data_IF_064648049427
#
_entry.id   IF_064648049427
#
_cell.length_a   1.000
_cell.length_b   1.000
_cell.length_c   1.000
_cell.angle_alpha   90.00
_cell.angle_beta   90.00
_cell.angle_gamma   90.00
#
_symmetry.space_group_name_H-M   'P 1'
#
loop_
_entity.id
_entity.type
_entity.pdbx_description
1 polymer ?
#
# COMPACT_ATOMS: atom_id res chain seq x y z
N UNK A 1 38.88 6.38 -35.27
CA UNK A 1 37.92 6.65 -34.55
C UNK A 1 38.43 5.73 -33.33
N UNK A 2 38.95 6.59 -32.04
CA UNK A 2 38.94 4.96 -31.11
C UNK A 2 37.94 4.49 -30.45
N UNK A 3 37.54 3.53 -30.19
CA UNK A 3 36.35 3.20 -29.07
C UNK A 3 36.20 3.66 -27.90
N UNK A 4 35.17 4.02 -27.43
CA UNK A 4 35.20 4.67 -25.82
C UNK A 4 35.58 3.83 -24.95
N UNK A 5 36.60 4.47 -24.31
CA UNK A 5 37.10 3.62 -23.21
C UNK A 5 35.71 2.84 -22.33
N UNK A 6 35.76 1.72 -21.18
CA UNK A 6 35.26 1.39 -20.69
C UNK A 6 34.87 2.29 -18.93
N UNK A 7 34.09 2.78 -18.72
CA UNK A 7 33.50 3.65 -17.41
C UNK A 7 34.26 3.47 -16.49
N UNK A 8 35.68 3.88 -15.81
CA UNK A 8 36.43 4.02 -14.55
C UNK A 8 35.45 2.53 -13.41
N UNK A 9 36.25 1.88 -13.01
CA UNK A 9 35.64 0.84 -12.08
C UNK A 9 35.84 1.74 -10.87
N UNK A 10 34.74 2.24 -10.43
CA UNK A 10 35.03 3.04 -8.60
C UNK A 10 36.17 1.57 -8.28
N UNK A 11 36.83 2.17 -6.74
CA UNK A 11 37.62 1.62 -5.92
C UNK A 11 36.64 0.82 -5.30
N UNK A 12 37.48 -0.54 -5.35
CA UNK A 12 36.48 -1.80 -3.82
C UNK A 12 36.78 -1.40 -2.70
N UNK A 13 35.78 -1.16 -1.86
CA UNK A 13 35.86 -0.72 -0.18
C UNK A 13 35.41 -1.70 0.39
N UNK A 14 36.12 -2.07 1.14
CA UNK A 14 36.18 -3.20 2.74
C UNK A 14 34.98 -2.39 3.37
N UNK A 15 33.52 -3.33 3.69
CA UNK A 15 33.17 -2.68 4.39
C UNK A 15 33.56 -2.91 6.03
N UNK A 16 33.10 -2.07 6.91
CA UNK A 16 33.81 -1.83 8.54
C UNK A 16 33.17 -2.72 9.36
N UNK A 17 32.07 -3.56 9.50
CA UNK A 17 31.64 -4.36 10.33
C UNK A 17 31.54 -5.20 10.05
N UNK A 18 31.81 -6.07 8.13
CA UNK A 18 32.04 -7.42 7.94
C UNK A 18 33.05 -7.55 6.76
N UNK A 19 33.81 -6.95 7.10
CA UNK A 19 35.58 -7.59 6.59
C UNK A 19 35.95 -8.16 7.68
N UNK A 20 35.54 -9.23 7.98
CA UNK A 20 36.40 -9.76 8.62
C UNK A 20 37.28 -11.02 8.60
N UNK A 21 38.66 -10.41 9.45
CA UNK A 21 39.72 -11.12 8.95
C UNK A 21 39.92 -12.70 8.96
N UNK A 22 39.16 -13.80 9.99
CA UNK A 22 39.09 -14.53 10.05
C UNK A 22 38.10 -15.41 9.14
N UNK A 23 37.46 -14.81 8.05
CA UNK A 23 36.52 -14.90 7.48
C UNK A 23 36.84 -15.52 5.92
N UNK A 24 36.38 -16.87 5.57
CA UNK A 24 36.82 -17.63 4.33
C UNK A 24 36.49 -17.40 3.20
N UNK A 25 34.95 -16.33 3.06
CA UNK A 25 34.48 -16.13 1.51
C UNK A 25 34.39 -15.00 1.48
N UNK A 26 34.88 -13.91 0.39
CA UNK A 26 34.80 -13.06 -0.22
C UNK A 26 33.74 -12.48 -1.18
N UNK A 27 32.81 -12.22 -0.65
CA UNK A 27 31.67 -11.45 -1.01
C UNK A 27 31.54 -9.74 -1.91
N UNK A 28 31.45 -9.89 -3.16
CA UNK A 28 31.03 -8.51 -3.54
C UNK A 28 29.66 -8.20 -4.01
N UNK A 29 29.24 -6.76 -3.61
CA UNK A 29 27.98 -6.41 -3.73
C UNK A 29 28.27 -4.68 -4.03
N UNK A 30 28.09 -4.68 -5.35
CA UNK A 30 28.52 -3.25 -5.82
C UNK A 30 30.09 -3.10 -6.38
N UNK A 31 30.08 -1.98 -4.88
CA UNK A 31 31.77 -1.99 -5.06
C UNK A 31 32.07 -2.33 -3.59
N UNK A 32 30.91 -2.93 -2.64
CA UNK A 32 31.37 -2.92 -1.42
C UNK A 32 31.85 -4.43 -1.53
N UNK A 33 33.31 -5.01 -0.68
CA UNK A 33 33.77 -6.33 -0.37
C UNK A 33 33.27 -6.08 0.77
N UNK A 34 32.70 -7.95 1.16
CA UNK A 34 32.50 -8.31 2.37
C UNK A 34 33.17 -9.46 2.55
N UNK A 35 34.10 -9.75 3.80
CA UNK A 35 34.49 -10.98 4.05
C UNK A 35 33.98 -11.77 5.17
N UNK A 36 33.51 -12.58 4.90
CA UNK A 36 32.54 -13.59 6.07
C UNK A 36 32.49 -15.07 6.28
N UNK A 37 32.17 -15.91 7.51
CA UNK A 37 31.94 -17.50 7.43
C UNK A 37 31.24 -18.02 6.24
N UNK A 38 31.85 -18.90 5.06
CA UNK A 38 31.10 -19.28 4.75
C UNK A 38 29.78 -20.47 5.10
N UNK A 39 30.37 -20.90 6.01
CA UNK A 39 28.97 -21.68 6.82
C UNK A 39 28.08 -20.99 7.51
N UNK A 40 28.04 -20.07 7.59
CA UNK A 40 26.73 -19.27 8.35
C UNK A 40 25.81 -19.05 6.58
N UNK A 41 26.48 -18.35 5.52
CA UNK A 41 25.67 -18.40 4.67
C UNK A 41 25.10 -19.65 4.07
N UNK A 42 25.60 -20.82 4.57
CA UNK A 42 24.93 -21.84 3.61
C UNK A 42 24.17 -22.48 4.43
N UNK A 43 23.60 -21.61 6.15
CA UNK A 43 22.08 -22.15 7.01
C UNK A 43 21.13 -21.94 6.02
N UNK A 44 20.19 -22.91 6.80
CA UNK A 44 18.90 -22.79 6.28
C UNK A 44 18.12 -22.99 4.94
N UNK A 45 19.21 -23.91 4.26
CA UNK A 45 18.67 -24.44 2.49
C UNK A 45 18.90 -23.30 1.78
N UNK A 46 19.68 -22.35 2.61
CA UNK A 46 19.57 -20.71 0.95
C UNK A 46 20.64 -21.47 0.17
N UNK A 47 20.22 -20.38 -1.59
CA UNK A 47 20.99 -20.57 -2.19
C UNK A 47 22.42 -20.98 -2.28
N UNK A 48 23.00 -20.02 -1.08
CA UNK A 48 24.69 -20.11 -1.24
C UNK A 48 25.11 -21.48 -0.65
N UNK A 49 24.16 -22.53 -0.26
CA UNK A 49 24.47 -23.93 0.25
C UNK A 49 24.83 -24.96 -1.19
N UNK A 50 23.66 -24.35 -1.57
CA UNK A 50 23.65 -25.10 -3.24
C UNK A 50 24.84 -24.80 -4.04
N UNK A 51 25.06 -23.54 -4.04
CA UNK A 51 26.43 -22.76 -4.66
C UNK A 51 27.49 -23.22 -4.34
N UNK A 52 27.50 -23.43 -2.74
CA UNK A 52 28.80 -23.53 -2.64
C UNK A 52 29.32 -25.39 -2.29
N UNK A 53 28.00 -26.31 -2.56
CA UNK A 53 27.99 -27.50 -3.03
C UNK A 53 28.70 -27.57 -4.34
N UNK A 54 28.92 -26.94 -5.09
CA UNK A 54 29.17 -27.02 -6.44
C UNK A 54 30.97 -27.06 -7.04
N UNK A 55 31.72 -26.74 -5.52
CA UNK A 55 32.40 -26.61 -5.87
C UNK A 55 34.11 -27.51 -6.06
N UNK A 56 33.65 -28.59 -5.36
CA UNK A 56 34.41 -29.81 -5.67
C UNK A 56 34.09 -30.91 -7.31
N UNK A 57 33.26 -30.27 -7.73
CA UNK A 57 33.38 -30.10 -9.23
C UNK A 57 34.27 -29.60 -9.91
N UNK A 58 34.65 -28.38 -9.58
CA UNK A 58 35.80 -28.02 -10.09
C UNK A 58 37.37 -27.60 -9.47
N UNK A 59 37.98 -28.97 -9.47
CA UNK A 59 39.31 -29.03 -8.91
C UNK A 59 40.34 -28.74 -10.19
N UNK A 60 41.33 -27.45 -9.42
CA UNK A 60 41.99 -26.61 -9.51
C UNK A 60 41.51 -25.65 -10.44
N UNK A 61 40.96 -24.96 -10.12
CA UNK A 61 40.22 -23.36 -10.52
C UNK A 61 40.68 -22.82 -9.56
N UNK A 62 41.06 -21.39 -9.37
CA UNK A 62 40.72 -20.51 -8.42
C UNK A 62 39.57 -20.45 -7.87
N UNK A 63 39.10 -20.58 -6.77
CA UNK A 63 37.85 -20.58 -6.57
C UNK A 63 37.41 -19.24 -5.98
N UNK A 64 35.64 -19.22 -7.02
CA UNK A 64 35.12 -17.53 -6.56
C UNK A 64 35.26 -16.99 -5.30
N UNK A 65 35.35 -16.55 -4.62
CA UNK A 65 35.67 -15.99 -3.06
C UNK A 65 36.29 -16.60 -2.49
N UNK A 66 37.67 -16.97 -3.00
CA UNK A 66 38.86 -16.90 -2.13
C UNK A 66 39.65 -16.19 -1.91
N UNK A 67 39.55 -14.69 -2.52
CA UNK A 67 40.50 -13.28 -2.63
C UNK A 67 39.80 -12.05 -2.87
N UNK A 68 40.35 -11.19 -2.31
CA UNK A 68 39.28 -9.67 -3.10
C UNK A 68 39.75 -9.52 -4.22
N UNK A 69 40.53 -10.35 -5.62
CA UNK A 69 40.57 -10.01 -6.85
C UNK A 69 39.73 -10.97 -7.50
N UNK A 70 38.89 -12.21 -6.84
CA UNK A 70 38.02 -12.80 -7.53
C UNK A 70 36.99 -13.33 -6.26
N UNK A 71 35.99 -12.57 -5.67
CA UNK A 71 35.08 -12.29 -5.34
C UNK A 71 33.82 -13.08 -5.78
N UNK A 72 32.59 -13.76 -4.79
CA UNK A 72 31.76 -13.92 -5.15
C UNK A 72 30.78 -12.52 -5.33
N UNK A 73 30.20 -12.86 -7.05
CA UNK A 73 29.72 -11.67 -7.34
C UNK A 73 27.89 -11.65 -7.19
N UNK A 74 27.26 -10.50 -6.35
CA UNK A 74 26.67 -10.74 -6.11
C UNK A 74 25.58 -9.63 -6.98
N UNK A 75 24.97 -9.68 -7.95
CA UNK A 75 24.20 -8.90 -9.15
C UNK A 75 23.54 -8.59 -8.81
N UNK A 76 23.01 -7.05 -8.66
CA UNK A 76 21.51 -6.57 -8.72
C UNK A 76 21.09 -6.25 -7.05
N UNK A 77 22.35 -7.13 -5.78
CA UNK A 77 22.04 -6.40 -4.69
C UNK A 77 22.18 -5.35 -4.14
N UNK A 78 21.82 -4.57 -2.94
CA UNK A 78 22.27 -3.70 -1.92
C UNK A 78 23.37 -3.62 -1.50
N UNK A 79 24.24 -3.10 -0.86
CA UNK A 79 25.38 -3.70 0.37
C UNK A 79 24.29 -3.68 1.43
N UNK A 80 23.34 -2.75 1.47
CA UNK A 80 22.73 -2.39 3.20
C UNK A 80 21.81 -3.68 3.24
N UNK A 81 21.65 -4.17 2.14
CA UNK A 81 20.07 -5.11 1.97
C UNK A 81 21.18 -6.65 2.48
N UNK A 82 22.68 -6.40 1.40
CA UNK A 82 23.46 -7.73 2.23
C UNK A 82 23.65 -7.60 3.62
N UNK A 83 23.61 -6.37 4.28
CA UNK A 83 24.38 -5.95 5.50
C UNK A 83 23.39 -6.26 6.85
N UNK A 84 22.11 -6.23 6.38
CA UNK A 84 21.01 -6.61 7.54
C UNK A 84 20.87 -8.20 7.02
N UNK A 85 20.61 -9.14 6.09
CA UNK A 85 21.23 -10.40 6.26
C UNK A 85 22.18 -10.81 6.83
N UNK A 86 23.60 -10.10 6.92
CA UNK A 86 24.83 -10.00 7.80
C UNK A 86 24.34 -10.06 9.25
N UNK A 87 23.61 -9.27 9.23
CA UNK A 87 23.58 -8.06 10.88
C UNK A 87 22.53 -9.78 11.54
N UNK A 88 21.70 -10.49 11.15
CA UNK A 88 20.97 -11.37 11.29
C UNK A 88 21.53 -12.39 11.73
N UNK A 89 22.71 -13.07 11.01
CA UNK A 89 23.67 -13.82 10.68
C UNK A 89 24.45 -14.32 11.89
N UNK A 90 24.88 -12.94 12.60
CA UNK A 90 25.86 -12.98 13.16
C UNK A 90 25.40 -12.11 14.70
N UNK A 91 24.43 -11.46 14.95
CA UNK A 91 24.53 -10.90 15.89
C UNK A 91 23.47 -12.06 16.73
N UNK A 92 23.95 -11.16 17.82
CA UNK A 92 23.31 -12.31 19.34
C UNK A 92 21.93 -12.42 19.57
N UNK A 93 21.16 -12.97 20.02
CA UNK A 93 19.65 -13.41 20.20
C UNK A 93 19.47 -12.51 20.98
N UNK A 94 19.74 -11.57 21.68
CA UNK A 94 19.17 -10.48 22.47
C UNK A 94 18.75 -9.18 21.48
N UNK A 95 20.43 -9.63 20.61
CA UNK A 95 19.87 -8.21 19.73
C UNK A 95 19.05 -8.46 18.28
N UNK A 96 18.79 -9.62 17.49
CA UNK A 96 17.92 -10.37 16.93
C UNK A 96 16.53 -9.81 17.26
N UNK A 97 16.11 -10.31 18.56
CA UNK A 97 14.62 -10.61 19.10
C UNK A 97 14.34 -8.89 19.74
N UNK A 98 15.08 -8.08 19.55
CA UNK A 98 14.98 -6.50 20.02
C UNK A 98 13.55 -6.37 18.62
N UNK A 99 12.77 -5.88 19.12
CA UNK A 99 11.32 -5.01 18.59
C UNK A 99 11.87 -3.89 18.09
N UNK A 100 11.83 -3.84 16.66
CA UNK A 100 12.02 -2.26 15.54
C UNK A 100 11.25 -0.93 16.38
N UNK A 101 12.43 -0.33 17.10
CA UNK A 101 12.13 0.92 17.77
C UNK A 101 12.14 2.45 16.73
N UNK A 102 12.64 2.26 15.52
CA UNK A 102 12.93 3.43 15.21
C UNK A 102 12.90 3.12 13.12
N UNK A 103 12.65 3.88 12.43
CA UNK A 103 12.58 3.73 11.25
C UNK A 103 13.77 3.11 10.63
N UNK A 104 14.96 3.35 11.01
CA UNK A 104 15.98 2.25 10.53
C UNK A 104 15.87 1.16 10.72
N UNK A 105 15.32 0.59 12.01
CA UNK A 105 15.47 -0.45 12.17
C UNK A 105 14.25 -1.84 11.18
N UNK A 106 13.05 -0.20 11.25
CA UNK A 106 11.91 -0.91 9.89
C UNK A 106 12.38 -1.12 8.45
N UNK A 107 13.50 -0.23 8.09
CA UNK A 107 14.15 -0.25 6.79
C UNK A 107 15.08 -1.37 7.12
N UNK A 108 15.79 -1.69 7.87
CA UNK A 108 16.79 -2.90 8.38
C UNK A 108 16.03 -4.09 8.02
N UNK A 109 15.05 -4.63 8.64
CA UNK A 109 14.02 -5.66 8.45
C UNK A 109 13.44 -5.78 6.79
N UNK A 110 12.66 -4.68 6.52
CA UNK A 110 12.59 -4.56 4.93
C UNK A 110 13.61 -5.08 4.31
N UNK A 111 14.78 -4.77 4.51
CA UNK A 111 15.69 -5.39 3.59
C UNK A 111 16.14 -6.66 3.81
N UNK A 112 16.43 -7.15 5.01
CA UNK A 112 16.48 -8.31 5.62
C UNK A 112 15.35 -9.58 4.83
N UNK A 113 14.19 -9.04 5.11
CA UNK A 113 13.26 -9.86 4.21
C UNK A 113 13.31 -9.88 3.06
N UNK A 114 13.60 -8.99 2.06
CA UNK A 114 13.80 -8.82 0.54
C UNK A 114 14.88 -10.01 0.36
N UNK A 115 16.36 -9.43 0.79
CA UNK A 115 17.23 -10.82 0.58
C UNK A 115 16.81 -12.12 0.91
N UNK A 116 16.59 -12.02 1.74
CA UNK A 116 16.22 -13.46 2.83
C UNK A 116 15.30 -14.20 1.34
N UNK A 117 14.22 -13.32 1.04
CA UNK A 117 13.65 -14.17 0.10
C UNK A 117 14.46 -14.83 -1.20
N UNK A 118 15.06 -13.57 -1.81
CA UNK A 118 16.43 -14.02 -3.02
C UNK A 118 17.00 -14.85 -2.75
N UNK A 119 17.72 -15.17 -1.68
CA UNK A 119 18.49 -16.16 -1.48
C UNK A 119 18.28 -17.43 -0.83
N UNK A 120 16.93 -17.60 -0.14
CA UNK A 120 15.94 -18.61 0.32
C UNK A 120 16.00 -19.11 1.75
N UNK A 121 16.61 -17.83 2.64
CA UNK A 121 16.41 -17.77 4.34
C UNK A 121 14.98 -18.23 4.40
N UNK A 122 14.61 -18.87 4.10
CA UNK A 122 13.22 -19.25 5.02
C UNK A 122 12.31 -18.96 6.18
N UNK A 123 13.06 -18.90 7.24
CA UNK A 123 13.24 -18.93 8.65
C UNK A 123 13.29 -17.49 8.65
N UNK A 124 14.12 -16.82 7.97
CA UNK A 124 14.50 -15.60 8.37
C UNK A 124 13.74 -14.58 7.76
N UNK A 125 13.41 -14.97 6.58
CA UNK A 125 12.57 -14.43 5.96
C UNK A 125 11.00 -14.14 6.27
N UNK A 126 10.39 -15.77 7.14
CA UNK A 126 9.41 -15.49 7.87
C UNK A 126 9.50 -14.65 9.41
N UNK A 127 10.61 -15.21 9.97
CA UNK A 127 11.01 -14.39 10.99
C UNK A 127 10.43 -12.38 11.06
N UNK A 128 11.57 -12.35 9.86
CA UNK A 128 11.63 -10.51 9.27
C UNK A 128 9.97 -10.17 9.29
N UNK A 129 9.06 -10.66 8.26
CA UNK A 129 8.09 -10.36 8.34
C UNK A 129 7.21 -10.42 9.41
N UNK A 130 7.34 -11.32 10.06
CA UNK A 130 6.51 -11.06 11.13
C UNK A 130 6.71 -10.20 12.21
N UNK A 131 7.80 -10.14 12.34
CA UNK A 131 8.13 -8.74 13.37
C UNK A 131 7.85 -7.39 12.34
N UNK A 132 7.78 -7.33 11.13
CA UNK A 132 7.11 -6.29 10.78
C UNK A 132 5.46 -5.94 10.95
N UNK A 133 5.22 -7.03 11.00
CA UNK A 133 3.30 -7.51 10.94
C UNK A 133 3.01 -6.95 12.40
N UNK A 134 3.77 -7.48 13.51
CA UNK A 134 3.93 -6.86 14.49
C UNK A 134 3.94 -5.49 14.73
N UNK A 135 5.08 -4.82 14.13
CA UNK A 135 5.24 -3.70 14.34
C UNK A 135 4.34 -2.51 14.44
N UNK A 136 2.84 -2.78 12.99
CA UNK A 136 2.36 -2.21 12.28
C UNK A 136 1.15 -2.06 12.73
N UNK A 137 0.91 -3.11 13.53
CA UNK A 137 -0.29 -3.46 14.42
C UNK A 137 -0.20 -3.15 15.46
N UNK A 138 0.93 -2.37 16.26
CA UNK A 138 1.27 -1.88 17.53
C UNK A 138 1.06 -0.68 17.72
N UNK A 139 -0.12 0.36 18.63
CA UNK A 139 0.05 1.51 18.52
C UNK A 139 0.97 2.39 18.83
N UNK A 140 1.91 1.45 19.97
CA UNK A 140 2.46 1.77 21.09
C UNK A 140 3.77 1.38 20.60
N UNK A 141 4.16 1.31 20.03
CA UNK A 141 5.87 1.03 19.49
C UNK A 141 6.19 1.88 18.58
N UNK A 142 5.60 2.75 17.65
CA UNK A 142 6.07 3.36 16.57
C UNK A 142 5.25 4.14 16.49
N UNK A 143 5.28 5.38 16.41
CA UNK A 143 3.87 6.38 15.32
C UNK A 143 4.00 5.77 14.11
N UNK A 144 2.50 5.22 13.43
CA UNK A 144 2.72 4.47 12.31
C UNK A 144 3.47 4.98 11.41
N UNK A 145 3.87 4.48 10.51
CA UNK A 145 5.08 4.94 9.36
C UNK A 145 4.10 5.63 8.38
N UNK A 146 3.96 6.99 8.68
CA UNK A 146 3.50 8.01 7.86
C UNK A 146 4.43 8.09 6.83
N UNK A 147 5.17 7.87 6.50
CA UNK A 147 6.88 8.34 5.61
C UNK A 147 6.46 7.27 3.98
N UNK A 148 5.44 7.96 3.32
CA UNK A 148 5.16 7.28 1.70
C UNK A 148 6.79 6.84 1.01
N UNK A 149 7.88 6.85 1.62
CA UNK A 149 8.67 6.08 1.04
C UNK A 149 9.37 4.68 2.03
N UNK A 150 8.58 4.54 3.07
CA UNK A 150 8.70 3.42 4.15
C UNK A 150 6.83 2.69 3.65
N UNK A 151 6.09 3.18 3.60
CA UNK A 151 4.87 2.64 3.20
C UNK A 151 5.09 1.88 1.90
N UNK A 152 5.82 2.46 0.84
CA UNK A 152 6.21 1.60 -0.63
C UNK A 152 6.77 0.67 -0.28
N UNK A 153 7.91 0.43 0.35
CA UNK A 153 9.15 -0.44 0.74
C UNK A 153 8.21 -1.43 1.34
N UNK A 154 7.57 -1.63 1.94
CA UNK A 154 6.91 -2.74 3.17
C UNK A 154 5.42 -2.92 2.03
N UNK A 155 4.89 -2.39 1.23
CA UNK A 155 4.29 -2.60 0.19
C UNK A 155 4.74 -3.70 -0.96
N UNK A 156 5.64 -3.06 -1.10
CA UNK A 156 6.66 -4.08 -2.24
C UNK A 156 7.38 -5.07 -1.64
N UNK A 157 7.60 -5.11 -0.58
CA UNK A 157 8.05 -6.40 -0.08
C UNK A 157 7.11 -7.33 0.98
N UNK A 158 5.90 -7.02 1.15
CA UNK A 158 4.41 -8.26 1.46
C UNK A 158 4.46 -8.41 -0.30
N UNK A 159 4.31 -8.08 -1.04
CA UNK A 159 3.77 -8.26 -2.08
C UNK A 159 4.87 -9.55 -3.08
N UNK A 160 6.11 -8.94 -3.02
CA UNK A 160 7.44 -10.04 -3.12
C UNK A 160 7.51 -11.05 -2.44
N UNK A 161 7.19 -11.67 -1.11
CA UNK A 161 7.34 -12.40 -0.33
C UNK A 161 5.82 -13.35 -0.45
N UNK A 162 5.10 -12.34 -1.09
CA UNK A 162 3.47 -12.83 -0.68
C UNK A 162 2.99 -13.59 0.48
N UNK A 163 3.18 -12.14 1.03
CA UNK A 163 2.56 -12.51 2.84
C UNK A 163 1.94 -11.79 2.99
N UNK A 164 0.64 -12.10 3.17
CA UNK A 164 -0.91 -11.71 3.27
C UNK A 164 -1.38 -10.91 4.26
N UNK A 165 -0.60 -11.40 5.49
CA UNK A 165 -0.91 -10.39 7.01
C UNK A 165 -0.49 -9.24 6.92
N UNK A 166 0.83 -8.84 6.07
CA UNK A 166 1.47 -7.83 6.06
C UNK A 166 0.96 -6.96 4.98
N UNK A 167 0.29 -7.75 4.01
CA UNK A 167 -0.54 -6.74 3.08
C UNK A 167 -1.57 -6.24 3.82
N UNK A 168 -2.43 -7.11 4.45
CA UNK A 168 -3.52 -6.42 4.97
C UNK A 168 -3.26 -5.80 6.30
N UNK A 169 -2.32 -5.88 6.65
CA UNK A 169 -1.82 -4.12 7.88
C UNK A 169 -1.33 -3.09 7.29
N UNK A 170 -1.03 -3.31 5.77
CA UNK A 170 -0.57 -1.90 5.38
C UNK A 170 -1.76 -1.35 4.52
N UNK A 171 -2.33 -1.78 3.96
CA UNK A 171 -3.66 -1.32 3.32
C UNK A 171 -4.10 0.28 4.10
N UNK A 172 -5.46 -0.05 5.57
CA UNK A 172 -5.20 0.99 6.58
C UNK A 172 -4.26 1.94 6.67
N UNK A 173 -3.00 1.64 6.54
CA UNK A 173 -2.22 2.73 7.13
C UNK A 173 -2.00 3.48 5.29
N UNK A 174 -2.27 2.98 4.14
CA UNK A 174 -2.15 4.00 3.21
C UNK A 174 -3.57 4.64 3.18
N UNK A 175 -4.67 4.25 3.37
CA UNK A 175 -5.44 5.03 3.76
C UNK A 175 -5.68 6.11 4.52
N UNK A 176 -4.98 5.95 5.69
CA UNK A 176 -4.82 7.20 6.18
C UNK A 176 -3.78 7.87 6.26
N UNK A 177 -2.82 7.55 5.21
CA UNK A 177 -1.66 8.43 5.03
C UNK A 177 -2.45 9.55 3.70
N UNK A 178 -3.08 8.48 2.82
CA UNK A 178 -3.72 9.44 2.07
C UNK A 178 -5.12 10.46 1.89
N UNK A 179 -5.74 10.12 3.03
CA UNK A 179 -6.70 10.96 3.61
C UNK A 179 -6.49 12.12 4.50
N UNK A 180 -4.72 12.44 4.41
CA UNK A 180 -4.25 13.71 5.32
C UNK A 180 -4.31 14.73 3.93
N UNK A 181 -4.40 13.77 2.67
CA UNK A 181 -4.48 14.74 1.75
C UNK A 181 -3.02 15.67 0.80
N UNK A 182 -2.45 15.08 1.43
CA UNK A 182 -0.97 15.28 0.50
C UNK A 182 -0.89 14.86 -0.90
N UNK A 183 -0.35 15.84 -1.85
CA UNK A 183 -0.13 15.65 -3.07
C UNK A 183 0.73 14.44 -3.55
N UNK A 184 1.58 14.58 -3.26
CA UNK A 184 3.02 14.12 -3.68
C UNK A 184 2.99 12.30 -3.12
N UNK A 185 2.13 11.95 -1.66
CA UNK A 185 1.81 11.06 -0.90
C UNK A 185 0.89 10.26 -2.27
N UNK A 186 -0.49 10.72 -2.55
CA UNK A 186 -1.23 10.11 -3.51
C UNK A 186 -0.38 9.84 -4.61
N UNK A 187 0.11 11.12 -5.42
CA UNK A 187 1.41 10.25 -6.35
C UNK A 187 1.90 9.19 -6.04
N UNK A 188 2.61 9.04 -5.12
CA UNK A 188 3.15 7.75 -4.48
C UNK A 188 2.93 6.51 -4.61
N UNK A 189 1.20 6.35 -4.02
CA UNK A 189 0.31 5.75 -4.22
C UNK A 189 0.23 5.08 -5.26
N UNK A 190 -0.22 5.96 -6.14
CA UNK A 190 -0.73 5.81 -7.53
C UNK A 190 0.35 4.80 -7.98
N UNK A 191 1.62 5.71 -7.92
CA UNK A 191 2.79 4.70 -9.33
C UNK A 191 2.84 3.54 -8.66
N UNK A 192 2.93 3.15 -7.16
CA UNK A 192 3.27 1.98 -6.40
C UNK A 192 1.93 1.08 -6.73
N UNK A 193 0.71 1.33 -6.76
CA UNK A 193 -0.51 0.50 -6.97
C UNK A 193 -0.42 0.22 -8.78
N UNK A 194 -0.09 0.91 -9.23
CA UNK A 194 0.45 0.85 -10.97
C UNK A 194 1.42 -0.27 -11.00
N UNK A 195 2.44 -0.19 -10.20
CA UNK A 195 3.79 -1.26 -10.64
C UNK A 195 2.83 -2.28 -9.85
N UNK A 196 2.13 -2.47 -8.64
CA UNK A 196 1.83 -3.56 -7.88
C UNK A 196 0.59 -4.50 -8.50
N UNK A 197 -0.06 -3.92 -9.50
CA UNK A 197 -1.63 -4.13 -9.52
C UNK A 197 -2.28 -4.24 -8.36
N UNK A 198 -2.38 -3.22 -7.30
CA UNK A 198 -2.86 -3.07 -6.32
C UNK A 198 -4.26 -2.22 -6.01
N UNK A 199 -5.01 -3.42 -6.97
CA UNK A 199 -6.58 -2.79 -7.04
C UNK A 199 -6.83 -1.38 -6.01
N UNK A 200 -7.42 -2.15 -4.52
CA UNK A 200 -8.10 -0.92 -3.76
C UNK A 200 -6.91 0.32 -3.57
N UNK A 201 -5.71 -0.15 -3.50
CA UNK A 201 -5.41 1.23 -3.64
C UNK A 201 -5.20 2.15 -4.81
N UNK A 202 -5.05 1.54 -5.84
CA UNK A 202 -5.30 2.18 -7.14
C UNK A 202 -6.53 2.85 -6.83
N UNK A 203 -7.53 2.55 -6.98
CA UNK A 203 -9.10 3.25 -6.97
C UNK A 203 -8.78 4.23 -6.05
N UNK A 204 -8.52 4.45 -4.18
CA UNK A 204 -8.52 5.34 -3.76
C UNK A 204 -7.97 6.60 -3.99
N UNK A 205 -6.51 6.35 -4.25
CA UNK A 205 -4.95 7.02 -5.17
C UNK A 205 -5.56 7.88 -6.00
N UNK A 206 -6.21 7.45 -7.47
CA UNK A 206 -6.78 7.85 -8.36
C UNK A 206 -7.95 8.61 -8.07
N UNK A 207 -8.82 8.33 -7.38
CA UNK A 207 -10.24 9.11 -6.72
C UNK A 207 -9.90 10.29 -5.84
N UNK A 208 -8.87 10.42 -5.06
CA UNK A 208 -8.11 11.49 -4.32
C UNK A 208 -7.95 12.85 -5.18
N UNK A 209 -6.97 11.68 -5.78
CA UNK A 209 -6.10 12.92 -6.92
C UNK A 209 -7.18 13.18 -7.53
N UNK A 210 -7.95 12.67 -8.44
CA UNK A 210 -9.24 13.06 -9.32
C UNK A 210 -9.87 14.35 -8.46
N UNK A 211 -10.22 14.02 -6.89
CA UNK A 211 -11.07 15.34 -6.67
C UNK A 211 -9.69 16.35 -6.10
N UNK A 212 -8.77 16.70 -5.89
CA UNK A 212 -7.82 17.42 -6.42
C UNK A 212 -7.73 18.52 -7.57
N UNK A 213 -8.06 18.13 -8.45
CA UNK A 213 -8.56 18.60 -9.98
C UNK A 213 -7.32 19.59 -10.29
N UNK A 214 -7.77 19.73 -11.84
CA UNK A 214 -6.92 20.11 -12.58
C UNK A 214 -5.83 20.94 -12.46
N UNK A 215 -6.44 22.17 -11.51
CA UNK A 215 -4.98 23.10 -11.50
C UNK A 215 -4.19 22.55 -10.57
N UNK A 216 -4.41 21.62 -9.42
CA UNK A 216 -3.39 20.98 -8.76
C UNK A 216 -2.10 20.27 -9.41
N UNK A 217 -3.28 19.78 -10.76
CA UNK A 217 -2.19 18.72 -11.50
C UNK A 217 -1.09 19.30 -12.51
N UNK A 218 -1.51 20.93 -12.55
CA UNK A 218 -0.97 21.57 -13.58
C UNK A 218 0.19 22.54 -12.52
N UNK A 219 -0.19 22.43 -11.62
CA UNK A 219 1.28 23.00 -10.74
C UNK A 219 2.48 22.27 -9.65
N UNK A 220 2.43 20.95 -10.55
CA UNK A 220 2.84 20.08 -9.83
C UNK A 220 4.66 20.06 -10.35
N UNK A 221 5.08 19.61 -9.41
CA UNK A 221 6.47 20.01 -8.90
C UNK A 221 7.10 19.06 -10.27
N UNK A 222 8.48 19.18 -10.25
CA UNK A 222 9.31 18.37 -11.42
C UNK A 222 9.45 16.88 -10.84
N UNK A 223 9.20 16.40 -9.17
CA UNK A 223 9.87 15.28 -8.79
C UNK A 223 7.97 14.51 -8.66
N UNK A 224 6.77 15.68 -8.75
CA UNK A 224 5.32 14.89 -8.66
C UNK A 224 4.36 15.04 -10.31
N UNK A 225 5.39 14.44 -11.08
CA UNK A 225 4.46 14.29 -12.33
C UNK A 225 3.61 13.53 -12.56
N UNK A 226 2.71 13.98 -13.03
CA UNK A 226 1.69 12.46 -13.47
C UNK A 226 2.29 12.28 -15.15
N UNK A 227 2.03 11.05 -15.15
CA UNK A 227 2.41 10.23 -16.57
C UNK A 227 0.95 10.61 -17.69
N UNK A 228 1.50 10.52 -18.84
CA UNK A 228 0.18 10.18 -19.94
C UNK A 228 -1.05 9.05 -19.19
N UNK A 229 -0.77 8.36 -19.06
CA UNK A 229 -1.74 7.38 -18.87
C UNK A 229 -2.39 7.56 -17.62
N UNK A 230 -1.79 7.91 -16.62
CA UNK A 230 -2.22 8.86 -15.00
C UNK A 230 -3.26 9.46 -15.40
N UNK A 231 -2.82 10.63 -16.32
CA UNK A 231 -3.67 11.81 -16.66
C UNK A 231 -5.00 10.93 -17.26
N UNK A 232 -4.90 10.34 -18.37
CA UNK A 232 -6.05 9.40 -19.28
C UNK A 232 -6.85 8.46 -17.95
N UNK A 233 -6.56 7.85 -17.80
CA UNK A 233 -7.01 7.12 -16.30
C UNK A 233 -7.72 8.57 -15.32
N UNK A 234 -7.34 9.59 -15.09
CA UNK A 234 -8.07 10.27 -13.91
C UNK A 234 -9.23 10.98 -15.08
N UNK A 235 -9.00 11.40 -16.00
CA UNK A 235 -10.41 11.93 -16.99
C UNK A 235 -11.30 10.96 -17.13
N UNK A 236 -10.92 9.44 -17.29
CA UNK A 236 -11.82 8.48 -17.66
C UNK A 236 -12.49 8.26 -16.18
N UNK A 237 -12.05 8.38 -15.23
CA UNK A 237 -12.67 8.23 -14.09
C UNK A 237 -13.52 9.35 -13.40
N UNK A 238 -13.62 10.48 -13.92
CA UNK A 238 -14.00 11.26 -13.87
C UNK A 238 -15.54 11.35 -14.44
N UNK A 239 -15.33 10.91 -15.93
CA UNK A 239 -16.49 10.61 -16.61
C UNK A 239 -17.55 9.71 -16.33
N UNK A 240 -16.99 8.72 -15.51
CA UNK A 240 -17.73 7.42 -14.95
C UNK A 240 -18.05 7.33 -13.61
N UNK A 241 -17.33 8.30 -12.43
CA UNK A 241 -17.45 8.75 -11.79
C UNK A 241 -19.40 9.86 -11.50
N UNK A 242 -19.18 10.79 -12.38
CA UNK A 242 -19.83 11.58 -12.56
C UNK A 242 -21.35 11.04 -12.98
N UNK A 243 -21.20 10.05 -13.86
CA UNK A 243 -21.99 9.33 -14.55
C UNK A 243 -22.72 8.43 -12.75
N UNK A 244 -22.13 7.50 -12.19
CA UNK A 244 -22.75 7.14 -10.84
C UNK A 244 -23.08 8.01 -9.48
N UNK A 245 -22.70 9.66 -9.91
CA UNK A 245 -23.32 10.37 -9.12
C UNK A 245 -24.77 10.94 -9.39
N UNK A 246 -24.82 10.93 -11.26
CA UNK A 246 -25.99 11.35 -11.56
C UNK A 246 -27.22 10.57 -11.46
N UNK A 247 -26.67 9.22 -10.99
CA UNK A 247 -27.36 7.97 -10.93
C UNK A 247 -27.99 8.22 -9.47
N UNK A 248 -26.81 8.46 -8.34
CA UNK A 248 -27.15 8.26 -7.05
C UNK A 248 -28.38 8.07 -6.78
N UNK A 249 -29.77 9.28 -6.91
CA UNK A 249 -30.37 9.72 -6.63
C UNK A 249 -31.75 8.82 -6.35
N UNK A 250 -31.15 8.54 -8.07
CA UNK A 250 -32.42 7.23 -7.91
C UNK A 250 -31.59 5.40 -7.86
N UNK A 251 -30.74 5.12 -7.56
CA UNK A 251 -30.30 3.89 -7.06
C UNK A 251 -30.32 3.51 -5.37
N UNK A 252 -31.07 3.93 -4.74
CA UNK A 252 -31.21 3.77 -3.53
C UNK A 252 -30.84 2.31 -3.07
N UNK A 253 -29.77 2.10 -1.95
CA UNK A 253 -29.41 0.35 -1.69
C UNK A 253 -31.01 0.00 -1.08
N UNK A 254 -30.96 -1.32 -1.31
CA UNK A 254 -31.81 -2.28 -1.17
C UNK A 254 -32.24 -2.62 -0.13
N UNK A 255 -33.40 -2.55 0.07
CA UNK A 255 -33.81 -2.12 1.59
C UNK A 255 -34.55 -3.49 2.43
N UNK A 256 -33.79 -4.36 2.95
CA UNK A 256 -34.52 -5.22 3.82
C UNK A 256 -35.25 -5.11 5.22
N UNK A 257 -36.14 -5.58 4.78
CA UNK A 257 -37.93 -5.45 5.56
C UNK A 257 -37.67 -6.10 7.03
N UNK A 258 -37.46 -5.63 7.80
CA UNK A 258 -37.89 -6.12 9.34
C UNK A 258 -39.11 -6.72 9.02
N UNK A 259 -39.10 -8.17 10.00
CA UNK A 259 -40.18 -8.83 9.77
C UNK A 259 -41.79 -8.17 11.24
N UNK A 260 -41.07 -6.66 11.38
CA UNK A 260 -41.93 -6.27 11.85
C UNK A 260 -43.03 -4.99 10.88
N UNK A 261 -42.54 -4.84 9.53
CA UNK A 261 -42.97 -4.68 8.74
C UNK A 261 -44.46 -4.84 8.28
N UNK A 262 -45.48 -4.02 8.18
CA UNK A 262 -46.93 -4.68 7.87
C UNK A 262 -46.76 -3.95 6.99
N UNK A 263 -46.21 -2.95 6.01
CA UNK A 263 -46.96 -2.63 4.74
C UNK A 263 -45.40 -2.56 3.58
N UNK A 264 -44.47 -3.41 3.73
CA UNK A 264 -43.61 -3.88 3.12
C UNK A 264 -43.60 -2.65 1.56
N UNK A 265 -44.83 -2.90 1.04
CA UNK A 265 -44.57 -1.90 -0.32
C UNK A 265 -44.67 -0.17 -0.68
N UNK A 266 -45.55 0.54 0.83
CA UNK A 266 -45.34 1.62 1.14
C UNK A 266 -43.99 2.44 1.69
N UNK A 267 -43.69 1.12 2.54
CA UNK A 267 -41.90 1.27 3.28
C UNK A 267 -41.04 1.58 2.31
N UNK A 268 -40.83 0.73 1.05
CA UNK A 268 -39.85 0.35 0.22
C UNK A 268 -40.04 1.78 -0.51
N UNK A 269 -41.42 2.32 -1.17
CA UNK A 269 -41.54 3.56 -1.74
C UNK A 269 -40.98 4.89 -0.83
N UNK A 270 -41.35 4.83 0.35
CA UNK A 270 -41.24 5.86 1.13
C UNK A 270 -39.54 5.83 1.19
N UNK A 271 -38.96 4.61 1.66
CA UNK A 271 -37.24 4.42 1.43
C UNK A 271 -36.67 5.30 0.15
N UNK A 272 -37.47 4.93 -1.07
CA UNK A 272 -36.79 5.74 -2.17
C UNK A 272 -37.14 6.75 -2.61
N UNK A 273 -38.28 7.37 -1.96
CA UNK A 273 -38.71 8.94 -1.63
C UNK A 273 -37.17 9.41 -1.16
N UNK A 274 -37.50 8.96 0.57
CA UNK A 274 -36.68 9.49 1.31
C UNK A 274 -34.90 9.48 1.07
N UNK A 275 -34.36 8.55 0.06
CA UNK A 275 -32.92 8.01 -0.36
C UNK A 275 -32.99 9.31 -1.39
N UNK A 276 -33.87 9.54 -2.08
CA UNK A 276 -33.49 10.59 -3.53
C UNK A 276 -34.14 12.17 -2.93
N UNK A 277 -34.87 12.44 -2.05
CA UNK A 277 -34.58 13.73 -1.63
C UNK A 277 -33.64 13.86 -0.67
N UNK A 278 -32.91 13.57 -0.09
CA UNK A 278 -31.62 13.05 0.98
C UNK A 278 -30.79 13.28 -0.63
N UNK A 279 -30.66 12.84 -1.44
CA UNK A 279 -29.26 12.50 -2.24
C UNK A 279 -29.48 14.02 -3.42
N UNK A 280 -30.80 14.46 -3.94
CA UNK A 280 -31.03 15.94 -3.92
C UNK A 280 -30.75 16.96 -3.31
N UNK A 281 -30.90 17.15 -2.23
CA UNK A 281 -30.86 18.68 -1.47
C UNK A 281 -29.59 18.54 -1.35
N UNK A 282 -28.50 17.73 -1.40
CA UNK A 282 -26.89 18.07 -0.98
C UNK A 282 -26.62 17.96 -2.48
N UNK A 283 -26.86 17.83 -3.74
CA UNK A 283 -26.92 18.13 -5.15
C UNK A 283 -26.90 19.96 -5.52
N UNK A 284 -28.14 20.42 -5.03
CA UNK A 284 -28.96 20.97 -5.32
C UNK A 284 -28.61 22.34 -4.38
N UNK A 285 -28.31 22.30 -2.91
CA UNK A 285 -28.02 23.55 -2.62
C UNK A 285 -26.91 24.31 -3.10
N UNK A 286 -26.76 24.92 -3.87
CA UNK A 286 -25.96 26.49 -4.46
C UNK A 286 -26.18 27.47 -3.54
N UNK A 287 -26.96 27.21 -2.54
CA UNK A 287 -27.65 28.69 -2.13
C UNK A 287 -26.79 29.17 -0.74
N UNK A 288 -26.67 28.17 0.36
CA UNK A 288 -26.65 28.74 2.06
C UNK A 288 -25.80 27.69 2.79
N UNK A 289 -24.80 26.65 2.41
CA UNK A 289 -24.41 26.04 2.97
C UNK A 289 -23.02 26.13 2.77
N UNK A 290 -21.68 26.88 3.55
CA UNK A 290 -20.51 27.00 3.54
C UNK A 290 -19.45 25.65 3.03
N UNK A 291 -20.17 24.46 2.64
CA UNK A 291 -19.32 23.57 1.90
C UNK A 291 -20.39 22.97 0.75
N UNK A 292 -19.02 23.25 -0.39
CA UNK A 292 -19.77 22.98 -1.85
C UNK A 292 -18.88 21.78 -1.69
N UNK A 293 -20.03 20.56 -1.94
CA UNK A 293 -19.48 19.03 -2.22
C UNK A 293 -19.35 18.91 -3.67
N UNK A 294 -18.45 18.63 -4.12
CA UNK A 294 -17.95 18.42 -5.69
C UNK A 294 -18.66 17.45 -6.37
N UNK A 295 -19.23 17.06 -7.39
CA UNK A 295 -20.02 16.69 -7.95
C UNK A 295 -20.15 15.55 -7.88
N UNK A 296 -18.16 14.88 -8.20
CA UNK A 296 -17.51 13.36 -8.34
C UNK A 296 -17.65 13.01 -6.85
N UNK A 297 -17.39 13.80 -5.83
CA UNK A 297 -16.94 13.44 -4.37
C UNK A 297 -18.60 12.20 -3.94
N UNK A 298 -18.45 11.13 -4.48
CA UNK A 298 -19.26 10.43 -4.32
C UNK A 298 -19.29 9.29 -2.81
N UNK A 299 -18.57 10.04 -2.15
CA UNK A 299 -17.83 9.07 -0.84
C UNK A 299 -18.64 10.04 0.06
N UNK A 300 -17.68 11.29 -0.18
CA UNK A 300 -18.59 12.21 0.79
C UNK A 300 -20.18 12.60 1.11
N UNK A 301 -20.51 12.04 -0.37
CA UNK A 301 -22.40 12.40 -0.24
C UNK A 301 -22.94 10.91 0.34
N UNK A 302 -22.56 9.66 0.06
CA UNK A 302 -22.84 8.68 0.90
C UNK A 302 -22.60 8.78 2.40
N UNK A 303 -21.13 9.55 2.94
CA UNK A 303 -20.94 9.72 4.21
C UNK A 303 -22.10 10.49 5.14
N UNK A 304 -22.26 11.46 4.08
CA UNK A 304 -23.32 12.58 4.83
C UNK A 304 -24.30 12.07 4.43
N UNK A 305 -25.41 10.75 3.74
CA UNK A 305 -26.44 10.61 3.79
C UNK A 305 -26.43 9.53 5.10
N UNK A 306 -25.04 8.27 5.21
CA UNK A 306 -25.55 7.92 6.93
C UNK A 306 -25.48 8.73 7.77
N UNK A 307 -24.85 9.92 7.58
CA UNK A 307 -24.97 10.86 8.79
C UNK A 307 -26.55 10.93 9.42
N UNK A 308 -27.22 11.61 8.30
CA UNK A 308 -29.12 11.99 7.96
C UNK A 308 -28.98 10.94 8.23
N UNK A 309 -28.95 9.91 8.34
CA UNK A 309 -29.50 8.68 8.48
C UNK A 309 -30.18 8.04 10.19
N UNK A 310 -28.68 8.71 10.68
CA UNK A 310 -28.51 7.86 12.03
C UNK A 310 -29.47 8.99 12.43
N UNK A 311 -29.18 10.24 12.37
CA UNK A 311 -29.92 11.77 13.34
C UNK A 311 -31.79 11.45 12.65
N UNK A 312 -32.04 10.60 11.69
CA UNK A 312 -33.60 10.73 11.53
C UNK A 312 -33.71 9.20 12.62
N UNK A 313 -32.45 8.58 12.68
CA UNK A 313 -33.39 7.09 13.49
C UNK A 313 -33.04 7.78 15.07
N UNK A 314 -32.27 8.84 15.49
CA UNK A 314 -32.15 9.36 16.95
C UNK A 314 -33.67 10.12 16.88
N UNK A 315 -34.04 10.85 16.23
CA UNK A 315 -35.37 11.95 16.02
C UNK A 315 -34.81 13.28 16.06
N UNK A 316 -33.54 13.35 15.93
CA UNK A 316 -32.83 14.72 15.59
C UNK A 316 -33.08 15.63 14.10
N UNK A 317 -33.90 15.00 13.61
CA UNK A 317 -34.10 15.21 12.29
C UNK A 317 -34.27 17.04 11.42
N UNK A 318 -34.50 17.71 11.04
CA UNK A 318 -34.71 18.97 10.53
C UNK A 318 -35.65 18.42 10.06
N UNK A 319 -37.11 18.90 10.15
CA UNK A 319 -38.18 18.76 9.66
C UNK A 319 -38.57 18.82 8.22
N UNK A 320 -39.29 18.13 7.95
CA UNK A 320 -39.53 17.97 5.92
C UNK A 320 -38.85 16.34 5.64
N UNK A 321 -39.03 15.12 6.45
CA UNK A 321 -38.89 13.89 5.64
C UNK A 321 -40.25 13.08 5.68
N UNK A 322 -40.70 13.13 4.76
CA UNK A 322 -42.05 11.96 4.29
C UNK A 322 -41.34 10.97 5.34
N UNK A 323 -41.79 10.76 6.26
CA UNK A 323 -41.56 10.33 7.62
C UNK A 323 -43.23 8.93 7.55
N UNK A 324 -42.62 7.63 6.02
CA UNK A 324 -43.64 6.13 6.28
C UNK A 324 -42.95 5.23 6.61
N UNK A 325 -41.59 5.24 6.62
CA UNK A 325 -40.44 4.42 6.66
C UNK A 325 -40.41 3.66 8.16
N UNK A 326 -40.95 2.56 8.29
CA UNK A 326 -40.58 1.92 9.68
C UNK A 326 -39.24 2.33 10.21
N UNK A 327 -38.82 2.44 11.57
CA UNK A 327 -37.94 2.24 12.32
C UNK A 327 -37.04 1.62 12.18
N UNK A 328 -37.34 -0.06 12.14
CA UNK A 328 -36.40 -1.01 12.29
C UNK A 328 -35.98 -1.01 10.67
N UNK A 329 -36.70 -0.65 9.63
CA UNK A 329 -37.04 -0.97 8.05
C UNK A 329 -35.48 0.19 8.28
N UNK A 330 -35.71 1.39 8.81
CA UNK A 330 -34.87 2.49 8.07
C UNK A 330 -33.00 1.82 8.99
N UNK A 331 -33.21 1.14 9.99
CA UNK A 331 -31.96 0.88 10.54
C UNK A 331 -31.45 -0.11 9.61
N UNK A 332 -32.33 -1.33 8.73
CA UNK A 332 -31.35 -1.94 8.15
C UNK A 332 -31.45 -1.16 6.67
N UNK A 333 -31.64 0.25 6.36
CA UNK A 333 -31.52 1.06 5.05
C UNK A 333 -30.55 1.65 5.55
N UNK A 334 -30.05 2.15 6.70
CA UNK A 334 -28.76 2.99 7.12
C UNK A 334 -27.71 1.44 6.83
N UNK A 335 -27.27 0.41 7.36
CA UNK A 335 -26.45 -0.66 6.81
C UNK A 335 -26.50 -0.92 5.47
N UNK A 336 -27.46 -0.95 4.69
CA UNK A 336 -27.36 -1.40 3.42
C UNK A 336 -26.77 0.12 2.90
N UNK A 337 -26.96 1.52 3.00
CA UNK A 337 -26.24 2.12 2.79
C UNK A 337 -24.76 2.48 3.28
N UNK A 338 -24.17 2.21 4.51
CA UNK A 338 -22.63 1.79 4.76
C UNK A 338 -22.56 0.68 4.06
N UNK A 339 -23.33 -0.58 3.44
CA UNK A 339 -22.50 -1.67 2.78
C UNK A 339 -22.41 -1.14 1.34
N UNK A 340 -23.27 -0.10 0.71
CA UNK A 340 -22.99 1.10 -0.22
C UNK A 340 -21.65 1.57 -0.25
N UNK A 341 -20.67 1.88 0.88
CA UNK A 341 -19.76 2.89 0.36
C UNK A 341 -18.69 2.09 0.78
N UNK A 342 -18.67 0.61 1.18
CA UNK A 342 -17.38 0.18 1.22
C UNK A 342 -17.56 -0.70 -0.71
N UNK A 343 -19.12 -0.82 -1.02
CA UNK A 343 -18.98 -1.37 -2.66
C UNK A 343 -18.53 -0.11 -3.34
N UNK A 344 -18.33 0.73 -3.40
CA UNK A 344 -18.04 1.52 -4.10
C UNK A 344 -16.65 2.12 -3.86
N UNK A 345 -16.31 2.37 -2.17
CA UNK A 345 -14.39 1.91 -2.17
C UNK A 345 -14.23 1.27 -2.66
N UNK A 346 -14.35 0.06 -2.90
CA UNK A 346 -13.17 -0.89 -3.16
C UNK A 346 -13.70 -1.29 -4.92
N UNK A 347 -14.83 -0.41 -5.70
CA UNK A 347 -14.79 -0.73 -6.62
C UNK A 347 -14.25 0.41 -7.44
N UNK A 348 -13.76 1.25 -6.71
CA UNK A 348 -13.29 2.49 -7.23
C UNK A 348 -12.29 2.34 -8.84
N UNK A 349 -11.56 1.09 -8.12
CA UNK A 349 -10.51 1.17 -9.16
C UNK A 349 -11.08 0.41 -10.87
N UNK A 350 -12.36 0.08 -10.94
CA UNK A 350 -12.95 0.10 -12.08
C UNK A 350 -13.47 1.33 -12.73
N UNK A 351 -13.48 2.20 -12.04
CA UNK A 351 -13.36 3.48 -12.25
C UNK A 351 -12.77 4.21 -13.29
N UNK A 352 -11.34 3.77 -13.21
CA UNK A 352 -10.11 4.42 -13.63
C UNK A 352 -9.27 3.69 -14.58
N UNK A 353 -10.03 3.23 -15.14
CA UNK A 353 -9.65 2.22 -16.48
C UNK A 353 -9.47 3.00 -18.06
N UNK A 354 -8.11 2.84 -18.19
CA UNK A 354 -8.49 2.65 -19.75
C UNK A 354 -9.36 2.38 -20.71
N UNK A 355 -9.88 3.77 -21.39
CA UNK A 355 -10.74 3.36 -22.82
C UNK A 355 -10.01 2.50 -23.96
N UNK A 356 -10.32 2.05 -24.20
CA UNK A 356 -10.08 0.72 -25.24
C UNK A 356 -10.08 1.63 -26.61
#
# INVERSE_FOLDING_TARGET
>A
MRAPSPPSSLPLVQDSDYYIPEGNTVIRVEDTLFKVHRYLLSRDGSAFEGMFSLDHLRPGTAKEGESDENPIMLQGDKPEEFKALLWSLYALPAEVFQMPSTQSDVVRFIHLARIAHKYSFRTTESWALHVLTVCQNSSEILSPVNSTPILTQLTEVAVLCNHEELHEAVEPMWADLLFTGQTEDIISAMTVADKLNLRPLLGLAYYLMMLKGRDEWNNLNLKSTLTREQRIRLLSGYYNISRVCDALPTTAPALVHHPTCFMQGRCGEAWQTLWTTMIAKMTNDGGNSSFKIQNVDILRKLHLANHLLEKLLNGEAPMDVPGNVNKSCLRNGLKASEDKVNDVLYGLADCFVELD
#
